data_IF_030503220178
#
_entry.id   IF_030503220178
#
_cell.length_a   1.000
_cell.length_b   1.000
_cell.length_c   1.000
_cell.angle_alpha   90.00
_cell.angle_beta   90.00
_cell.angle_gamma   90.00
#
_symmetry.space_group_name_H-M   'P 1'
#
loop_
_entity.id
_entity.type
_entity.pdbx_description
1 polymer ?
#
# COMPACT_ATOMS: atom_id res chain seq x y z
N UNK A 1 -11.26 -3.26 -21.65
CA UNK A 1 -12.30 -2.11 -23.10
C UNK A 1 -11.18 -1.72 -24.07
N UNK A 2 -11.41 -2.62 -25.17
CA UNK A 2 -10.89 -1.87 -26.14
C UNK A 2 -10.68 -0.31 -26.06
N UNK A 3 -9.58 0.56 -26.27
CA UNK A 3 -9.86 2.04 -26.05
C UNK A 3 -10.47 2.72 -27.15
N UNK A 4 -10.48 2.08 -28.67
CA UNK A 4 -10.99 2.93 -29.48
C UNK A 4 -12.30 2.59 -29.82
N UNK A 5 -13.19 1.35 -29.19
CA UNK A 5 -14.20 0.64 -29.77
C UNK A 5 -14.73 0.69 -28.66
N UNK A 6 -14.19 0.87 -27.14
CA UNK A 6 -14.81 0.55 -26.39
C UNK A 6 -15.45 -0.73 -25.85
N UNK A 7 -15.72 -1.87 -26.64
CA UNK A 7 -16.08 -2.94 -26.87
C UNK A 7 -14.86 -4.17 -25.86
N UNK A 8 -15.51 -4.95 -25.64
CA UNK A 8 -14.61 -6.11 -24.88
C UNK A 8 -13.13 -6.65 -25.86
N UNK A 9 -12.12 -6.25 -25.48
CA UNK A 9 -10.66 -6.35 -26.00
C UNK A 9 -10.32 -8.11 -26.74
N UNK A 10 -10.22 -8.54 -27.46
CA UNK A 10 -9.77 -9.44 -28.47
C UNK A 10 -8.63 -9.86 -28.40
N UNK A 11 -7.68 -8.58 -27.98
CA UNK A 11 -6.21 -9.27 -28.52
C UNK A 11 -5.57 -9.98 -27.48
N UNK A 12 -5.05 -11.30 -27.51
CA UNK A 12 -4.43 -11.86 -26.99
C UNK A 12 -3.46 -11.32 -25.29
N UNK A 13 -4.00 -11.89 -24.31
CA UNK A 13 -2.95 -11.13 -23.23
C UNK A 13 -1.28 -11.30 -23.64
N UNK A 14 -0.71 -10.49 -23.19
CA UNK A 14 1.42 -10.96 -22.88
C UNK A 14 1.16 -12.33 -22.77
N UNK A 15 2.54 -13.25 -22.66
CA UNK A 15 2.93 -14.10 -21.86
C UNK A 15 3.05 -13.59 -20.63
N UNK A 16 2.39 -14.27 -19.51
CA UNK A 16 2.68 -14.18 -17.93
C UNK A 16 2.71 -12.75 -17.33
N UNK A 17 1.59 -11.99 -18.18
CA UNK A 17 0.58 -11.08 -18.03
C UNK A 17 -0.89 -11.05 -18.06
N UNK A 18 -1.47 -9.97 -17.52
CA UNK A 18 -3.21 -10.45 -17.49
C UNK A 18 -3.52 -9.53 -18.55
N UNK A 19 -2.98 -8.75 -19.63
CA UNK A 19 -3.44 -7.23 -20.31
C UNK A 19 -2.19 -7.86 -21.78
N UNK A 20 -3.50 -7.47 -22.49
CA UNK A 20 -2.44 -7.19 -23.89
C UNK A 20 -1.55 -6.33 -24.03
N UNK A 21 -0.99 -6.25 -25.41
CA UNK A 21 0.03 -5.17 -25.72
C UNK A 21 -0.41 -3.75 -26.12
N UNK A 22 -1.70 -3.75 -26.09
CA UNK A 22 -2.87 -2.43 -26.31
C UNK A 22 -2.94 -1.81 -24.86
N UNK A 23 -3.22 -3.20 -24.03
CA UNK A 23 -3.68 -2.59 -22.43
C UNK A 23 -2.66 -2.39 -21.87
N UNK A 24 -1.32 -1.86 -21.80
CA UNK A 24 -0.30 -1.37 -20.90
C UNK A 24 0.64 -2.88 -20.62
N UNK A 25 0.66 -4.41 -21.82
CA UNK A 25 1.06 -5.67 -21.56
C UNK A 25 2.89 -5.31 -21.41
N UNK A 26 3.02 -4.32 -22.22
CA UNK A 26 4.47 -3.90 -22.94
C UNK A 26 4.97 -3.08 -21.49
N UNK A 27 4.40 -2.20 -21.03
CA UNK A 27 4.43 -1.22 -19.79
C UNK A 27 5.62 -1.78 -18.85
N UNK A 28 6.48 -1.45 -18.55
CA UNK A 28 7.29 -1.54 -17.78
C UNK A 28 7.52 -0.61 -16.29
N UNK A 29 6.70 0.25 -16.26
CA UNK A 29 7.05 1.84 -15.45
C UNK A 29 8.40 1.95 -15.33
N UNK A 30 8.91 3.02 -14.73
CA UNK A 30 9.82 3.92 -14.62
C UNK A 30 10.91 2.92 -13.96
N UNK A 31 12.19 2.92 -15.20
CA UNK A 31 13.32 2.06 -14.19
C UNK A 31 14.21 2.33 -13.44
N UNK A 32 13.99 3.72 -14.31
CA UNK A 32 15.55 4.84 -13.18
C UNK A 32 15.10 5.39 -12.02
N UNK A 33 15.79 5.79 -10.73
CA UNK A 33 15.43 6.20 -9.37
C UNK A 33 14.85 7.54 -9.65
N UNK A 34 15.38 8.60 -10.80
CA UNK A 34 14.67 9.73 -10.98
C UNK A 34 13.39 9.54 -11.08
N UNK A 35 13.46 8.73 -12.41
CA UNK A 35 11.82 8.33 -12.91
C UNK A 35 10.32 8.16 -11.60
N UNK A 36 11.46 6.90 -10.89
CA UNK A 36 9.92 6.83 -9.81
C UNK A 36 9.90 8.27 -8.37
N UNK A 37 11.27 9.00 -8.46
CA UNK A 37 10.99 10.02 -7.58
C UNK A 37 10.14 11.03 -8.52
N UNK A 38 10.27 11.33 -9.67
CA UNK A 38 9.50 12.50 -10.53
C UNK A 38 7.64 11.61 -10.10
N UNK A 39 7.52 10.49 -10.68
CA UNK A 39 6.37 9.78 -10.73
C UNK A 39 5.81 10.38 -8.59
N UNK A 40 6.88 10.20 -7.65
CA UNK A 40 6.27 9.94 -6.01
C UNK A 40 5.98 11.67 -6.28
N UNK A 41 6.70 12.60 -6.74
CA UNK A 41 6.30 14.15 -6.38
C UNK A 41 5.54 14.43 -7.20
N UNK A 42 4.87 13.70 -8.25
CA UNK A 42 3.88 14.09 -8.99
C UNK A 42 2.55 13.24 -8.40
N UNK A 43 2.21 12.88 -7.27
CA UNK A 43 1.37 11.83 -6.69
C UNK A 43 1.17 13.20 -5.10
N UNK A 44 0.01 13.67 -5.91
CA UNK A 44 -0.39 14.76 -4.97
C UNK A 44 -1.68 14.35 -4.33
N UNK A 45 -2.21 13.16 -4.22
CA UNK A 45 -3.42 12.59 -3.30
C UNK A 45 -3.75 13.51 -1.69
N UNK A 46 -2.63 12.52 -1.05
CA UNK A 46 -2.70 12.56 0.45
C UNK A 46 -1.48 12.24 0.61
N UNK A 47 -0.33 13.12 1.44
CA UNK A 47 0.81 13.20 1.41
C UNK A 47 1.00 11.77 2.51
N UNK A 48 -0.46 11.36 3.40
CA UNK A 48 -0.22 10.52 4.63
C UNK A 48 -0.22 9.09 4.79
N UNK A 49 0.32 9.00 3.45
CA UNK A 49 0.04 7.32 3.25
C UNK A 49 1.06 6.71 2.56
N UNK A 50 2.64 7.56 3.38
CA UNK A 50 3.71 7.38 2.18
C UNK A 50 4.36 6.30 2.68
N UNK A 51 5.43 5.32 2.72
CA UNK A 51 5.79 4.22 2.93
C UNK A 51 6.36 4.66 4.08
N UNK A 52 7.31 5.91 4.35
CA UNK A 52 7.86 6.51 5.75
C UNK A 52 6.74 6.69 6.41
N UNK A 53 5.99 7.23 6.71
CA UNK A 53 4.59 7.53 7.27
C UNK A 53 4.08 6.08 7.98
N UNK A 54 3.95 5.27 6.90
CA UNK A 54 3.07 3.74 7.09
C UNK A 54 4.13 3.30 8.33
N UNK A 55 5.59 3.45 8.23
CA UNK A 55 6.59 2.61 9.07
C UNK A 55 6.32 3.43 10.41
N UNK A 56 6.59 4.74 10.22
CA UNK A 56 5.97 5.87 11.83
C UNK A 56 5.02 5.03 12.99
N UNK A 57 3.84 5.19 12.13
CA UNK A 57 2.83 4.94 12.42
C UNK A 57 2.83 3.22 12.83
N UNK A 58 3.14 2.44 12.19
CA UNK A 58 3.11 1.21 12.63
C UNK A 58 4.13 1.39 14.22
N UNK A 59 5.09 1.96 14.13
CA UNK A 59 6.03 1.98 15.21
C UNK A 59 5.57 2.68 16.60
N UNK A 60 4.94 3.95 16.29
CA UNK A 60 3.98 4.30 17.14
C UNK A 60 2.69 3.47 17.74
N UNK A 61 2.18 2.64 17.08
CA UNK A 61 1.26 2.03 17.77
C UNK A 61 1.41 0.67 18.23
N UNK A 62 2.81 -0.07 17.45
CA UNK A 62 3.30 -1.09 18.22
C UNK A 62 3.35 -0.35 20.01
N UNK A 63 4.50 0.99 20.38
CA UNK A 63 4.49 1.58 21.30
C UNK A 63 3.24 1.53 22.33
N UNK A 64 1.79 2.14 21.36
CA UNK A 64 0.81 2.21 22.02
C UNK A 64 0.41 0.87 22.66
N UNK A 65 0.26 -0.23 21.79
CA UNK A 65 0.18 -1.76 21.98
C UNK A 65 0.85 -1.98 23.73
N UNK A 66 2.24 -1.60 23.57
CA UNK A 66 2.98 -2.20 24.97
C UNK A 66 2.29 -1.76 26.05
N UNK A 67 2.17 -0.27 25.71
CA UNK A 67 1.43 0.32 26.81
C UNK A 67 0.08 0.18 27.57
N UNK A 68 -0.77 -0.25 26.69
CA UNK A 68 -1.55 -0.83 26.97
C UNK A 68 -1.50 -2.44 27.63
N UNK A 69 -0.93 -2.86 27.64
CA UNK A 69 -0.86 -4.41 27.83
C UNK A 69 -0.20 -3.91 29.18
N UNK A 70 1.03 -3.01 29.24
CA UNK A 70 1.37 -2.42 31.11
C UNK A 70 0.36 -2.51 31.54
N UNK A 71 -0.82 -1.34 31.24
CA UNK A 71 -2.05 -0.75 31.91
C UNK A 71 -2.95 -1.76 32.01
N UNK A 72 -3.01 -2.83 31.70
CA UNK A 72 -3.79 -3.81 31.80
C UNK A 72 -3.41 -4.77 32.84
N UNK A 73 -2.16 -4.97 32.57
CA UNK A 73 -1.55 -5.93 33.66
C UNK A 73 -1.66 -5.03 35.02
N UNK A 74 -2.07 -4.06 35.04
CA UNK A 74 -1.87 -3.34 36.20
C UNK A 74 -3.45 -2.33 37.01
N UNK A 75 -4.19 -3.33 35.99
CA UNK A 75 -5.68 -3.08 36.25
C UNK A 75 -6.32 -2.06 35.87
N UNK A 76 -5.49 -1.26 34.82
CA UNK A 76 -5.69 0.03 34.71
C UNK A 76 -6.74 0.35 33.80
N UNK A 77 -6.76 -0.51 32.96
CA UNK A 77 -7.85 -0.88 31.54
C UNK A 77 -8.32 -2.20 31.46
N UNK A 78 -9.81 -2.12 31.20
CA UNK A 78 -10.48 -2.82 31.52
C UNK A 78 -11.30 -3.42 29.97
N UNK A 79 -11.82 -4.64 29.21
CA UNK A 79 -12.28 -5.43 28.04
C UNK A 79 -11.82 -5.76 27.24
N UNK A 80 -12.05 -6.10 25.91
CA UNK A 80 -11.61 -7.00 25.21
C UNK A 80 -10.53 -5.97 24.06
N UNK A 81 -9.39 -5.93 24.20
CA UNK A 81 -8.58 -5.84 23.06
C UNK A 81 -8.81 -5.19 21.31
N UNK A 82 -8.93 -3.46 20.80
CA UNK A 82 -9.67 -2.78 19.84
C UNK A 82 -8.79 -3.09 18.68
N UNK A 83 -7.22 -2.71 19.00
CA UNK A 83 -6.20 -1.82 18.48
C UNK A 83 -5.42 -3.15 17.54
N UNK A 84 -4.68 -2.60 16.44
CA UNK A 84 -3.84 -3.90 15.60
C UNK A 84 -2.86 -4.26 16.36
N UNK A 85 -2.39 -5.21 16.60
CA UNK A 85 -1.27 -6.19 17.44
C UNK A 85 -0.16 -5.18 16.42
N UNK A 86 1.30 -5.35 16.63
CA UNK A 86 2.17 -5.16 15.98
C UNK A 86 2.63 -6.57 14.85
N UNK A 87 3.53 -6.10 14.42
CA UNK A 87 3.57 -7.27 13.25
C UNK A 87 4.89 -7.88 13.85
N UNK A 88 5.06 -9.17 14.12
CA UNK A 88 6.32 -10.32 14.82
C UNK A 88 6.23 -9.99 16.19
N UNK A 89 5.02 -9.46 17.19
CA UNK A 89 4.82 -10.07 18.32
C UNK A 89 3.90 -10.94 18.81
#
# INVERSE_FOLDING_TARGET
MSKRTRLRCRAPAIKGKAVCRFHGGRSTGPKTKAGRARIAAAHTVHGRETRAIRAERSARLAELYELEMLGRSIGMFEGRMVGRKPRGG
#
